data_IF_796683690662
#
_entry.id   IF_796683690662
#
_cell.length_a   1.000
_cell.length_b   1.000
_cell.length_c   1.000
_cell.angle_alpha   90.00
_cell.angle_beta   90.00
_cell.angle_gamma   90.00
#
_symmetry.space_group_name_H-M   'P 1'
#
loop_
_entity.id
_entity.type
_entity.pdbx_description
1 polymer ?
#
# COMPACT_ATOMS: atom_id res chain seq x y z
N UNK A 1 6.18 22.91 18.52
CA UNK A 1 5.57 21.63 18.41
C UNK A 1 6.36 21.51 18.26
N UNK A 2 7.33 19.83 18.26
CA UNK A 2 7.97 18.96 17.57
C UNK A 2 7.38 17.62 16.84
N UNK A 3 7.85 17.84 15.38
CA UNK A 3 7.46 16.32 14.70
C UNK A 3 9.19 15.93 14.08
N UNK A 4 8.41 14.37 13.46
CA UNK A 4 9.89 13.97 13.04
C UNK A 4 9.37 12.60 12.30
N UNK A 5 10.14 12.02 11.12
CA UNK A 5 10.07 10.76 10.83
C UNK A 5 11.20 9.98 10.64
N UNK A 6 11.45 8.92 10.42
CA UNK A 6 12.45 8.07 10.21
C UNK A 6 13.04 8.77 9.14
N UNK A 7 12.47 8.97 7.74
CA UNK A 7 12.98 9.72 6.82
C UNK A 7 13.62 11.43 7.15
N UNK A 8 13.19 11.97 8.02
CA UNK A 8 13.31 13.25 8.58
C UNK A 8 12.71 14.53 7.35
N UNK A 9 12.74 13.92 6.77
CA UNK A 9 11.14 14.74 5.24
C UNK A 9 10.17 14.03 5.20
N UNK A 10 8.71 15.01 5.34
CA UNK A 10 7.49 14.77 4.88
C UNK A 10 7.36 13.99 3.28
N UNK A 11 6.38 12.86 2.87
CA UNK A 11 6.03 12.31 1.51
C UNK A 11 5.88 14.06 0.69
N UNK A 12 6.24 13.24 -0.69
CA UNK A 12 6.21 14.34 -1.73
C UNK A 12 4.45 14.62 -1.83
N UNK A 13 4.52 16.04 -1.93
CA UNK A 13 3.34 16.56 -2.48
C UNK A 13 2.51 15.75 -3.65
N UNK A 14 1.53 15.72 -3.68
CA UNK A 14 0.82 15.47 -5.22
C UNK A 14 -0.03 16.62 -6.04
N UNK A 15 1.24 16.22 -7.13
CA UNK A 15 0.78 17.36 -8.70
C UNK A 15 -0.40 17.55 -8.44
N UNK A 16 -0.88 19.13 -8.73
CA UNK A 16 -2.37 19.78 -9.07
C UNK A 16 -2.99 18.66 -10.10
N UNK A 17 -3.92 18.19 -10.09
CA UNK A 17 -4.87 17.25 -10.50
C UNK A 17 -5.27 17.65 -11.95
N UNK A 18 -4.72 17.70 -13.23
CA UNK A 18 -4.28 18.10 -14.79
C UNK A 18 -5.31 16.74 -15.05
N UNK A 19 -5.73 16.07 -14.45
CA UNK A 19 -5.68 14.30 -15.16
C UNK A 19 -7.34 14.26 -15.32
N UNK A 20 -8.42 15.22 -14.42
CA UNK A 20 -9.35 15.06 -13.98
C UNK A 20 -9.83 13.61 -13.62
N UNK A 21 -11.17 13.97 -12.78
CA UNK A 21 -11.48 12.75 -12.24
C UNK A 21 -11.49 11.15 -12.48
N UNK A 22 -11.07 11.34 -14.02
CA UNK A 22 -10.58 9.60 -14.61
C UNK A 22 -9.47 9.49 -15.76
N UNK A 23 -8.96 10.59 -15.64
CA UNK A 23 -7.59 10.21 -16.63
C UNK A 23 -6.75 9.64 -15.49
N UNK A 24 -6.06 8.97 -16.48
CA UNK A 24 -4.84 7.65 -16.12
C UNK A 24 -3.93 7.59 -16.83
N UNK A 25 -2.80 7.01 -16.39
CA UNK A 25 -1.69 6.73 -17.05
C UNK A 25 -2.34 5.25 -17.72
N UNK A 26 -2.15 4.92 -19.22
CA UNK A 26 -2.28 3.62 -19.78
C UNK A 26 -0.86 2.99 -19.72
N UNK A 27 -0.53 2.02 -19.52
CA UNK A 27 0.60 1.12 -19.12
C UNK A 27 0.92 0.99 -20.50
N UNK A 28 2.36 1.20 -20.95
CA UNK A 28 3.38 0.52 -22.17
C UNK A 28 3.73 -0.43 -22.21
N UNK A 29 4.34 -0.68 -21.22
CA UNK A 29 5.26 -1.92 -21.29
C UNK A 29 4.81 -2.81 -20.10
N UNK A 30 4.15 -2.51 -19.46
CA UNK A 30 3.19 -3.45 -18.38
C UNK A 30 2.12 -3.72 -18.86
N UNK A 31 1.74 -4.83 -19.87
CA UNK A 31 1.11 -4.93 -20.43
C UNK A 31 0.41 -6.27 -20.41
N UNK A 32 -0.93 -6.85 -21.00
CA UNK A 32 -1.88 -7.85 -20.20
C UNK A 32 -1.18 -8.87 -20.88
N UNK A 33 -0.49 -9.34 -21.81
CA UNK A 33 0.45 -9.97 -22.19
C UNK A 33 1.46 -9.88 -21.32
N UNK A 34 2.48 -9.23 -20.58
CA UNK A 34 3.49 -9.17 -19.88
C UNK A 34 2.81 -10.04 -18.45
N UNK A 35 2.17 -8.86 -18.14
CA UNK A 35 1.39 -9.53 -16.65
C UNK A 35 1.03 -11.22 -16.94
N UNK A 36 0.03 -11.76 -18.07
CA UNK A 36 -0.23 -13.16 -17.95
C UNK A 36 1.04 -14.04 -18.22
N UNK A 37 2.04 -13.78 -19.02
CA UNK A 37 3.32 -14.51 -18.80
C UNK A 37 4.07 -14.30 -17.22
N UNK A 38 4.08 -13.35 -16.57
CA UNK A 38 4.59 -13.53 -15.48
C UNK A 38 3.58 -14.38 -14.24
N UNK A 39 2.03 -14.95 -14.71
CA UNK A 39 1.20 -15.46 -14.01
C UNK A 39 1.97 -17.22 -14.48
N UNK A 40 1.86 -17.11 -16.03
CA UNK A 40 2.24 -19.14 -16.68
C UNK A 40 3.65 -18.80 -15.86
N UNK A 41 4.30 -18.24 -15.87
CA UNK A 41 5.70 -18.12 -14.52
C UNK A 41 5.30 -18.81 -13.35
N UNK A 42 4.83 -17.96 -12.59
CA UNK A 42 4.35 -18.38 -11.23
C UNK A 42 3.84 -19.67 -11.29
N UNK A 43 2.48 -19.99 -11.64
CA UNK A 43 2.10 -21.39 -12.18
C UNK A 43 2.91 -22.19 -12.24
N UNK A 44 3.78 -22.15 -13.40
CA UNK A 44 5.48 -22.96 -13.59
C UNK A 44 6.10 -23.54 -12.48
N UNK A 45 6.22 -23.20 -10.77
CA UNK A 45 7.08 -22.76 -10.06
C UNK A 45 8.07 -22.09 -10.18
N UNK A 46 8.38 -21.02 -10.94
CA UNK A 46 9.37 -20.29 -11.61
C UNK A 46 8.59 -18.88 -11.16
N UNK A 47 7.97 -18.73 -10.06
CA UNK A 47 7.63 -16.91 -9.73
C UNK A 47 8.73 -16.65 -10.17
N UNK A 48 8.76 -14.86 -10.50
CA UNK A 48 9.34 -13.80 -10.70
C UNK A 48 9.83 -12.94 -9.75
N UNK A 49 11.10 -12.71 -9.72
CA UNK A 49 11.59 -11.33 -8.64
C UNK A 49 11.28 -10.20 -9.03
N UNK A 50 10.65 -9.46 -8.30
CA UNK A 50 10.39 -8.19 -8.35
C UNK A 50 11.54 -7.33 -8.64
N UNK A 51 12.75 -7.17 -8.01
CA UNK A 51 13.51 -6.44 -8.41
C UNK A 51 14.10 -6.13 -9.89
N UNK A 52 14.38 -7.62 -9.83
CA UNK A 52 15.05 -7.97 -11.58
C UNK A 52 14.34 -8.05 -12.28
N UNK A 53 12.75 -8.61 -12.44
CA UNK A 53 12.06 -8.87 -13.67
C UNK A 53 11.15 -8.04 -13.57
N UNK A 54 10.19 -7.27 -12.54
CA UNK A 54 9.23 -6.59 -12.55
C UNK A 54 9.51 -4.77 -12.33
N UNK A 55 10.17 -4.67 -11.47
CA UNK A 55 10.10 -3.05 -11.38
C UNK A 55 11.24 -2.78 -12.49
N UNK A 56 11.80 -3.23 -13.39
CA UNK A 56 12.81 -2.70 -14.78
C UNK A 56 11.33 -1.98 -15.40
N UNK A 57 10.19 -2.63 -15.71
CA UNK A 57 9.00 -2.39 -16.53
C UNK A 57 8.15 -1.02 -15.61
N UNK A 58 8.09 -1.63 -14.52
CA UNK A 58 7.46 -0.49 -14.09
C UNK A 58 7.68 1.03 -13.40
N UNK A 59 9.94 1.13 -13.64
CA UNK A 59 10.23 2.26 -13.79
C UNK A 59 10.30 2.69 -15.19
N UNK A 60 10.16 1.65 -16.24
CA UNK A 60 9.91 2.13 -17.61
C UNK A 60 9.15 2.58 -18.19
N UNK A 61 7.63 2.25 -17.18
CA UNK A 61 6.41 3.37 -17.21
C UNK A 61 6.99 5.03 -16.53
N UNK A 62 7.58 5.12 -15.81
CA UNK A 62 7.60 6.24 -14.92
C UNK A 62 8.77 6.83 -15.98
N UNK A 63 9.82 6.35 -16.46
CA UNK A 63 10.67 7.40 -17.22
C UNK A 63 9.98 7.72 -18.09
N UNK A 64 9.25 6.62 -19.53
CA UNK A 64 8.53 7.51 -20.13
C UNK A 64 7.71 8.85 -20.01
N UNK A 65 7.15 8.47 -19.18
CA UNK A 65 6.01 9.54 -18.92
C UNK A 65 6.80 10.76 -18.27
N UNK A 66 7.93 10.96 -17.96
CA UNK A 66 8.65 11.51 -17.50
C UNK A 66 9.36 12.72 -18.23
N UNK A 67 9.64 11.84 -19.72
CA UNK A 67 10.80 12.60 -20.88
C UNK A 67 9.64 13.30 -21.41
N UNK A 68 8.42 12.46 -21.77
CA UNK A 68 7.00 12.88 -22.51
C UNK A 68 6.93 14.56 -22.14
N UNK A 69 6.70 14.26 -20.61
CA UNK A 69 6.27 15.48 -20.16
C UNK A 69 7.42 16.98 -20.05
N UNK A 70 8.64 16.04 -20.10
CA UNK A 70 9.89 17.35 -19.96
C UNK A 70 10.18 17.64 -21.65
N UNK A 71 10.06 16.54 -23.01
CA UNK A 71 10.08 17.22 -23.78
C UNK A 71 8.80 18.21 -24.23
N UNK A 72 7.34 17.84 -24.23
CA UNK A 72 6.03 18.81 -24.09
C UNK A 72 6.48 20.23 -23.16
N UNK A 73 7.35 20.16 -22.08
CA UNK A 73 7.72 21.21 -21.47
C UNK A 73 8.94 22.42 -21.93
N UNK A 74 9.48 21.70 -22.89
CA UNK A 74 10.84 22.39 -23.42
C UNK A 74 10.40 22.95 -24.61
N UNK A 75 9.62 21.98 -25.86
CA UNK A 75 8.83 22.67 -26.68
C UNK A 75 7.88 23.69 -26.71
N UNK A 76 7.23 23.97 -24.82
CA UNK A 76 6.52 25.12 -24.80
C UNK A 76 7.16 26.33 -24.30
N UNK A 77 8.75 26.11 -24.21
CA UNK A 77 9.69 26.80 -23.19
C UNK A 77 9.58 27.00 -22.32
N UNK A 78 9.02 26.39 -21.41
CA UNK A 78 9.02 26.08 -20.02
C UNK A 78 10.28 26.08 -19.33
N UNK A 79 10.49 26.79 -18.31
CA UNK A 79 11.79 26.56 -17.62
C UNK A 79 11.17 25.25 -16.53
N UNK A 80 12.41 24.22 -16.74
CA UNK A 80 12.18 22.83 -16.23
C UNK A 80 13.13 23.03 -14.85
N UNK A 81 12.94 23.28 -13.53
CA UNK A 81 13.71 22.76 -12.85
C UNK A 81 14.74 22.08 -12.92
N UNK A 82 15.98 22.28 -12.84
CA UNK A 82 17.28 21.51 -12.28
C UNK A 82 17.33 20.91 -11.17
N UNK A 83 17.10 19.21 -10.75
CA UNK A 83 17.56 18.81 -9.71
C UNK A 83 19.09 18.52 -9.57
N UNK A 84 20.48 19.79 -9.81
CA UNK A 84 21.57 19.45 -9.53
C UNK A 84 21.58 19.62 -8.31
N UNK A 85 22.37 17.86 -7.70
CA UNK A 85 22.83 17.90 -5.72
C UNK A 85 23.64 19.05 -5.89
N UNK A 86 23.54 19.83 -4.87
CA UNK A 86 24.52 20.25 -3.63
C UNK A 86 24.68 19.69 -2.66
N UNK A 87 25.84 19.31 -2.26
CA UNK A 87 25.91 18.39 -1.05
C UNK A 87 26.32 19.73 -0.29
N UNK A 88 25.24 19.69 0.72
CA UNK A 88 25.00 20.68 1.94
C UNK A 88 25.19 20.05 3.23
N UNK A 89 26.16 20.84 4.22
CA UNK A 89 26.29 19.91 5.36
C UNK A 89 25.19 20.35 6.40
N UNK A 90 24.11 19.03 6.92
CA UNK A 90 22.91 19.49 7.47
C UNK A 90 23.33 19.50 9.06
N UNK A 91 24.48 19.96 9.54
CA UNK A 91 25.18 19.29 10.98
C UNK A 91 24.66 19.98 12.02
N UNK A 92 23.79 21.32 11.69
CA UNK A 92 23.50 21.92 13.13
C UNK A 92 20.93 22.11 12.73
N UNK A 93 20.74 22.13 13.99
CA UNK A 93 19.31 22.06 13.49
C UNK A 93 19.03 23.44 12.65
N UNK A 94 19.79 24.55 12.72
CA UNK A 94 19.55 25.93 11.70
C UNK A 94 19.71 25.45 10.23
N UNK A 95 20.41 24.78 9.73
CA UNK A 95 20.95 24.61 8.36
C UNK A 95 20.01 23.42 8.34
N UNK A 96 19.56 21.99 8.80
CA UNK A 96 18.60 21.65 8.36
C UNK A 96 17.09 22.10 8.50
N UNK A 97 16.83 22.93 9.70
CA UNK A 97 15.62 24.26 8.77
C UNK A 97 15.82 24.68 7.85
N UNK A 98 16.98 25.35 7.44
CA UNK A 98 16.79 26.16 6.67
C UNK A 98 16.43 25.03 4.83
N UNK A 99 17.31 23.97 5.07
CA UNK A 99 17.26 22.80 3.78
C UNK A 99 15.83 22.53 3.65
N UNK A 100 15.24 22.19 4.67
CA UNK A 100 13.50 21.32 5.09
C UNK A 100 12.70 22.70 4.28
N UNK A 101 13.18 23.63 4.51
CA UNK A 101 11.86 24.75 3.82
C UNK A 101 12.15 25.01 2.10
N UNK A 102 13.73 25.03 2.03
CA UNK A 102 13.71 25.03 0.52
C UNK A 102 13.33 23.76 -0.30
N UNK A 103 13.65 22.90 0.36
CA UNK A 103 12.89 21.62 -0.28
C UNK A 103 11.84 21.51 -0.67
N UNK A 104 10.94 21.57 0.30
CA UNK A 104 9.07 21.94 0.51
C UNK A 104 8.75 22.99 0.00
N UNK A 105 9.09 23.74 -0.50
CA UNK A 105 8.79 25.19 -1.37
C UNK A 105 9.17 24.36 -2.90
N UNK A 106 10.73 24.11 -2.55
CA UNK A 106 10.67 23.23 -4.61
C UNK A 106 9.82 22.20 -4.66
N UNK A 107 9.30 21.47 -3.78
CA UNK A 107 7.81 20.61 -4.49
C UNK A 107 6.91 20.72 -3.92
N UNK A 108 6.43 21.91 -3.56
CA UNK A 108 4.98 22.41 -4.00
C UNK A 108 5.29 23.07 -5.03
N UNK A 109 6.45 23.92 -5.87
CA UNK A 109 6.34 24.60 -7.08
C UNK A 109 6.00 23.25 -7.77
N UNK A 110 7.04 22.19 -8.08
CA UNK A 110 6.88 21.07 -8.88
C UNK A 110 5.39 20.45 -8.67
N UNK A 111 4.93 20.56 -7.34
CA UNK A 111 3.67 20.22 -7.40
C UNK A 111 2.23 20.91 -8.18
N UNK A 112 2.63 22.00 -8.40
CA UNK A 112 1.74 23.37 -8.74
C UNK A 112 1.72 23.23 -10.39
N UNK A 113 3.03 22.55 -11.01
CA UNK A 113 2.95 22.01 -12.53
C UNK A 113 2.10 21.01 -12.88
N UNK A 114 1.09 20.61 -11.70
CA UNK A 114 0.73 19.66 -12.71
C UNK A 114 0.91 18.08 -12.63
N UNK A 115 -0.11 17.15 -12.60
CA UNK A 115 0.30 15.89 -12.96
C UNK A 115 0.57 15.43 -14.24
N UNK A 116 0.23 16.33 -15.23
CA UNK A 116 0.84 16.31 -16.62
C UNK A 116 1.63 16.87 -17.44
N UNK A 117 1.59 18.34 -17.06
CA UNK A 117 2.58 18.92 -18.01
C UNK A 117 3.63 18.79 -16.90
N UNK A 118 3.88 18.86 -15.64
CA UNK A 118 4.98 18.83 -14.73
C UNK A 118 5.71 17.75 -14.67
N UNK A 119 7.11 17.23 -15.13
CA UNK A 119 7.62 16.23 -15.32
C UNK A 119 7.64 15.14 -14.46
N UNK A 120 8.31 16.28 -13.13
CA UNK A 120 8.52 15.31 -11.85
C UNK A 120 7.09 14.43 -11.65
N UNK A 121 6.03 15.07 -11.20
CA UNK A 121 4.67 14.78 -10.59
C UNK A 121 4.03 14.37 -11.66
N UNK A 122 3.89 14.31 -12.83
CA UNK A 122 3.89 13.26 -13.71
C UNK A 122 3.99 12.12 -14.01
N UNK A 123 5.88 12.42 -13.76
CA UNK A 123 6.30 10.81 -13.29
C UNK A 123 5.86 9.93 -11.93
N UNK A 124 5.96 10.72 -10.95
CA UNK A 124 5.47 10.20 -9.73
C UNK A 124 4.36 9.82 -9.76
N UNK A 125 3.21 10.54 -10.40
CA UNK A 125 1.79 9.83 -10.35
C UNK A 125 1.96 8.68 -11.33
N UNK A 126 2.30 8.09 -11.91
CA UNK A 126 2.97 6.68 -12.48
C UNK A 126 2.48 5.80 -11.68
N UNK A 127 3.39 5.86 -10.56
CA UNK A 127 3.60 4.80 -9.35
C UNK A 127 2.33 4.42 -9.19
N UNK A 128 1.63 5.58 -9.10
CA UNK A 128 0.14 5.34 -8.43
C UNK A 128 -0.93 4.74 -9.35
N UNK A 129 -0.55 5.09 -10.39
CA UNK A 129 -1.76 4.62 -11.48
C UNK A 129 -1.39 3.00 -11.74
N UNK A 130 -0.12 2.75 -12.00
CA UNK A 130 -0.02 1.16 -12.77
C UNK A 130 -0.14 0.30 -10.96
N UNK A 131 -1.07 0.65 -9.93
CA UNK A 131 -0.82 -0.27 -9.26
C UNK A 131 -1.82 -1.33 -9.30
N UNK A 132 -2.73 -1.14 -10.21
CA UNK A 132 -3.84 -2.45 -9.97
C UNK A 132 -2.64 -3.57 -11.05
N UNK A 133 -1.98 -3.16 -12.17
CA UNK A 133 -0.90 -4.00 -12.95
C UNK A 133 0.02 -4.03 -12.01
N UNK A 134 0.22 -3.80 -11.07
CA UNK A 134 1.26 -4.77 -10.13
C UNK A 134 0.50 -5.48 -9.16
N UNK A 135 -0.50 -5.18 -8.95
CA UNK A 135 -1.15 -6.35 -7.73
C UNK A 135 -1.74 -7.60 -8.83
N UNK A 136 -2.19 -7.28 -9.91
CA UNK A 136 -2.10 -8.53 -10.44
C UNK A 136 -0.79 -9.49 -10.66
N UNK A 137 0.00 -9.06 -11.06
CA UNK A 137 0.77 -9.77 -10.81
C UNK A 137 1.77 -10.18 -9.12
N UNK A 138 1.42 -9.60 -8.11
CA UNK A 138 2.17 -9.95 -7.28
C UNK A 138 1.28 -10.52 -6.22
N UNK A 139 -0.42 -10.36 -6.48
CA UNK A 139 -1.31 -10.76 -5.24
C UNK A 139 -0.96 -12.53 -5.39
N UNK A 140 -1.09 -13.19 -4.41
CA UNK A 140 -1.50 -14.89 -4.40
C UNK A 140 -0.20 -15.29 -4.86
N UNK A 141 0.48 -15.33 -3.83
CA UNK A 141 2.12 -16.23 -4.70
C UNK A 141 2.67 -15.44 -5.84
N UNK A 142 2.63 -14.51 -6.54
CA UNK A 142 3.14 -13.99 -7.90
C UNK A 142 4.30 -13.49 -7.69
N UNK A 143 4.94 -13.74 -7.17
CA UNK A 143 6.58 -13.51 -6.59
C UNK A 143 6.95 -14.13 -5.60
N UNK A 144 8.20 -14.62 -6.17
CA UNK A 144 9.34 -15.22 -4.95
C UNK A 144 9.41 -14.70 -3.59
N UNK A 145 9.33 -15.81 -2.79
CA UNK A 145 8.55 -14.83 -1.19
C UNK A 145 10.05 -13.97 -0.38
N UNK A 146 10.89 -14.42 -1.16
CA UNK A 146 12.35 -13.67 -0.38
C UNK A 146 12.16 -11.98 -1.00
N UNK A 147 12.00 -12.03 -2.52
CA UNK A 147 11.60 -11.07 -3.45
C UNK A 147 10.41 -9.94 -2.62
N UNK A 148 9.50 -10.51 -2.42
CA UNK A 148 8.18 -10.21 -1.96
C UNK A 148 8.68 -9.25 -0.88
N UNK A 149 9.66 -10.10 0.59
CA UNK A 149 9.71 -9.38 1.39
C UNK A 149 11.01 -8.40 1.20
N UNK A 150 11.99 -8.69 0.25
CA UNK A 150 13.21 -7.29 0.69
C UNK A 150 13.14 -6.48 -0.55
N UNK A 151 12.58 -6.73 -1.68
CA UNK A 151 12.22 -5.89 -2.56
C UNK A 151 10.59 -5.20 -2.56
N UNK A 152 9.47 -6.22 -2.43
CA UNK A 152 8.35 -5.33 -2.83
C UNK A 152 7.93 -4.48 -1.68
N UNK A 153 7.81 -5.21 -0.07
CA UNK A 153 7.74 -4.89 1.05
C UNK A 153 8.10 -4.13 1.69
N UNK A 154 9.41 -4.54 1.97
CA UNK A 154 10.65 -3.68 2.71
C UNK A 154 11.27 -2.31 1.77
N UNK A 155 11.22 -2.59 0.55
CA UNK A 155 11.95 -1.33 -0.54
C UNK A 155 10.80 -0.66 -1.19
N UNK A 156 10.34 -1.38 -2.06
CA UNK A 156 9.23 -0.82 -3.01
C UNK A 156 7.75 0.24 -2.57
N UNK A 157 7.38 -0.80 -1.88
CA UNK A 157 6.44 0.04 -1.01
C UNK A 157 6.34 1.15 -0.08
N UNK A 158 7.59 1.16 0.79
CA UNK A 158 8.17 2.49 1.34
C UNK A 158 8.32 3.82 0.38
N UNK A 159 8.96 3.21 -0.78
CA UNK A 159 9.18 3.92 -1.75
C UNK A 159 8.00 4.37 -2.30
N UNK A 160 7.44 3.98 -2.91
CA UNK A 160 6.09 4.19 -3.97
C UNK A 160 5.60 5.34 -3.14
N UNK A 161 5.16 4.79 -1.72
CA UNK A 161 4.31 5.60 -0.99
C UNK A 161 5.10 6.84 -0.16
N UNK A 162 6.11 7.33 -0.58
CA UNK A 162 7.19 8.33 0.13
C UNK A 162 6.98 9.32 -1.10
N UNK A 163 7.38 8.61 -2.87
CA UNK A 163 7.17 9.49 -4.00
C UNK A 163 5.61 9.54 -4.22
N UNK A 164 4.53 8.88 -4.36
CA UNK A 164 3.57 9.17 -4.56
C UNK A 164 1.92 9.20 -3.65
N UNK A 165 1.83 9.03 -2.56
CA UNK A 165 1.34 9.04 -1.76
C UNK A 165 1.00 9.91 -0.83
N UNK A 166 1.88 11.13 -0.79
CA UNK A 166 1.94 12.39 -0.22
C UNK A 166 0.65 13.42 -0.23
N UNK A 167 0.82 14.75 0.35
CA UNK A 167 -0.92 15.39 0.79
C UNK A 167 -0.67 16.08 -0.44
N UNK A 168 -1.57 16.56 -0.66
CA UNK A 168 -2.04 17.75 -1.84
C UNK A 168 -1.26 18.85 -1.00
N UNK A 169 -0.31 19.77 -2.10
CA UNK A 169 0.55 21.25 -2.34
C UNK A 169 0.36 21.51 -0.79
N UNK A 170 -1.42 22.01 -1.18
CA UNK A 170 -1.89 22.90 0.10
C UNK A 170 -0.93 22.80 1.66
N UNK A 171 -1.01 21.09 1.77
CA UNK A 171 -0.31 20.95 3.20
C UNK A 171 0.94 20.76 3.41
N UNK A 172 1.64 21.21 1.67
CA UNK A 172 3.34 21.34 2.25
C UNK A 172 2.82 23.04 2.50
N UNK A 173 2.24 23.31 1.89
CA UNK A 173 2.79 25.23 2.11
C UNK A 173 2.11 25.91 3.14
N UNK A 174 1.13 24.65 4.12
CA UNK A 174 0.65 24.91 5.13
C UNK A 174 1.89 24.60 6.52
N UNK A 175 2.57 23.41 5.96
CA UNK A 175 3.66 22.88 6.75
C UNK A 175 5.06 24.22 6.92
N UNK A 176 5.50 24.61 5.75
CA UNK A 176 6.18 25.65 5.63
C UNK A 176 6.00 26.67 6.38
N UNK A 177 4.50 27.64 6.37
CA UNK A 177 4.59 27.97 7.17
C UNK A 177 3.99 28.33 8.80
N UNK A 178 3.89 27.25 9.15
CA UNK A 178 3.78 27.22 10.45
C UNK A 178 5.34 26.36 10.88
N UNK A 179 6.31 25.99 10.15
CA UNK A 179 7.72 26.17 10.13
C UNK A 179 8.11 27.29 10.29
N UNK A 180 7.80 28.11 9.61
CA UNK A 180 8.27 29.86 9.56
C UNK A 180 7.96 30.53 10.46
N UNK A 181 6.91 30.51 11.24
CA UNK A 181 6.04 30.99 12.35
C UNK A 181 6.86 30.50 13.44
N UNK A 182 7.47 29.69 13.61
CA UNK A 182 8.05 29.00 14.49
C UNK A 182 7.09 27.88 15.66
N UNK A 183 5.86 27.52 15.20
CA UNK A 183 5.00 26.70 15.65
C UNK A 183 5.47 25.31 15.41
N UNK A 184 6.17 24.98 14.14
CA UNK A 184 6.21 23.80 13.90
C UNK A 184 8.35 23.55 13.87
N UNK A 185 8.73 22.71 14.44
CA UNK A 185 10.30 22.41 14.31
C UNK A 185 10.37 21.00 13.74
N UNK A 186 11.15 20.30 12.88
CA UNK A 186 10.78 18.94 12.33
C UNK A 186 12.78 18.14 12.74
N UNK A 187 12.46 17.42 13.34
CA UNK A 187 13.85 16.90 13.91
C UNK A 187 14.44 15.87 12.36
N UNK A 188 15.98 15.87 12.89
CA UNK A 188 16.37 15.53 11.17
C UNK A 188 16.17 13.78 10.89
N UNK A 189 16.61 13.49 10.06
CA UNK A 189 16.48 11.57 9.97
C UNK A 189 17.15 10.61 10.87
N UNK A 190 16.40 9.40 10.64
CA UNK A 190 16.98 8.24 12.05
C UNK A 190 16.85 9.16 12.84
N UNK A 191 15.41 9.89 13.28
CA UNK A 191 14.92 10.18 14.70
C UNK A 191 14.27 9.04 15.71
N UNK A 192 15.41 9.65 16.87
CA UNK A 192 15.12 8.54 18.15
C UNK A 192 13.79 8.78 19.14
N UNK A 193 13.31 8.42 20.00
CA UNK A 193 12.69 8.60 20.94
C UNK A 193 12.68 7.84 22.05
N UNK A 194 13.52 8.34 23.39
CA UNK A 194 13.33 7.24 24.85
C UNK A 194 12.73 8.51 25.74
N UNK A 195 12.28 7.46 26.71
CA UNK A 195 11.28 7.88 28.12
C UNK A 195 12.47 8.04 28.73
N UNK A 196 12.69 9.84 29.77
CA UNK A 196 13.42 9.51 30.39
C UNK A 196 13.15 10.73 31.51
N UNK A 197 13.14 10.00 33.08
CA UNK A 197 13.00 10.95 33.85
C UNK A 197 11.28 11.77 33.95
N UNK A 198 10.20 10.68 33.40
CA UNK A 198 8.93 11.27 33.10
C UNK A 198 8.74 12.02 32.04
N UNK A 199 9.59 11.92 31.31
CA UNK A 199 9.67 12.88 29.99
C UNK A 199 10.40 11.89 28.57
N UNK A 200 9.89 12.42 27.54
CA UNK A 200 10.17 11.93 26.35
C UNK A 200 11.64 12.80 25.63
N UNK A 201 12.67 12.26 25.05
CA UNK A 201 13.80 12.74 24.52
C UNK A 201 14.05 12.12 23.31
N UNK A 202 14.07 13.39 21.95
CA UNK A 202 13.77 12.75 20.99
C UNK A 202 14.81 13.74 20.51
N UNK A 203 15.86 12.81 19.35
CA UNK A 203 17.13 13.18 18.58
C UNK A 203 17.66 12.36 17.37
N UNK A 204 18.11 12.90 16.76
CA UNK A 204 18.79 12.51 15.39
C UNK A 204 20.05 12.11 15.53
N UNK A 205 20.50 11.33 15.18
CA UNK A 205 21.97 11.30 14.67
C UNK A 205 22.92 12.09 13.63
N UNK A 206 21.71 12.52 12.82
CA UNK A 206 22.67 13.03 11.90
C UNK A 206 22.11 15.01 11.73
N UNK A 207 21.85 15.12 13.23
CA UNK A 207 22.05 16.73 13.53
C UNK A 207 22.60 16.68 14.74
N UNK A 208 23.91 16.61 15.10
CA UNK A 208 24.36 15.52 16.03
C UNK A 208 24.10 16.97 17.45
N UNK A 209 24.18 17.13 18.58
CA UNK A 209 23.96 18.00 19.23
C UNK A 209 22.31 18.82 19.64
N UNK A 210 21.53 18.23 18.56
CA UNK A 210 20.22 18.31 18.75
C UNK A 210 19.21 17.15 19.60
N UNK A 211 18.99 17.87 20.69
CA UNK A 211 17.92 16.85 21.41
C UNK A 211 17.26 17.80 21.93
N UNK A 212 15.64 17.24 21.83
CA UNK A 212 14.47 18.18 22.54
C UNK A 212 13.30 17.41 23.46
N UNK A 213 13.38 18.02 24.24
CA UNK A 213 12.59 17.20 25.63
C UNK A 213 11.04 17.91 25.49
N UNK A 214 10.49 16.46 25.57
CA UNK A 214 8.89 16.73 25.53
C UNK A 214 8.38 16.20 26.74
N UNK A 215 7.02 16.51 26.90
CA UNK A 215 6.57 15.51 28.16
C UNK A 215 5.20 14.69 27.66
N UNK A 216 4.94 14.91 26.31
CA UNK A 216 3.82 14.19 25.74
C UNK A 216 4.59 13.92 24.36
N UNK A 217 4.08 12.47 23.81
CA UNK A 217 4.30 11.48 22.80
C UNK A 217 3.29 11.44 22.00
N UNK A 218 3.07 12.12 20.82
CA UNK A 218 1.87 11.35 19.91
C UNK A 218 2.25 10.58 18.79
N UNK A 219 1.91 9.23 18.82
CA UNK A 219 2.16 8.48 18.00
C UNK A 219 1.54 8.66 16.65
N UNK A 220 1.97 9.00 15.84
CA UNK A 220 1.25 9.24 14.58
C UNK A 220 1.43 8.18 12.94
N UNK A 221 2.20 7.10 13.81
CA UNK A 221 2.22 5.77 12.76
C UNK A 221 1.37 4.75 12.60
N UNK A 222 0.95 4.65 12.02
CA UNK A 222 -0.26 3.05 11.83
C UNK A 222 0.71 1.99 12.04
N UNK A 223 0.26 0.55 12.71
CA UNK A 223 1.69 -0.35 12.42
C UNK A 223 1.03 -1.16 11.63
N UNK A 224 1.73 -2.55 10.89
CA UNK A 224 1.95 -2.82 9.83
C UNK A 224 1.28 -3.85 10.17
N UNK A 225 0.27 -4.31 9.20
CA UNK A 225 -1.32 -5.18 9.65
C UNK A 225 -0.18 -6.58 9.62
N UNK A 226 -0.52 -7.40 11.45
CA UNK A 226 0.38 -8.61 11.44
C UNK A 226 -0.57 -9.22 12.31
N UNK A 227 -1.32 -10.65 11.96
CA UNK A 227 -2.70 -11.72 12.63
C UNK A 227 -2.16 -12.31 13.38
N UNK A 228 -0.60 -12.35 13.75
CA UNK A 228 0.29 -13.06 14.85
C UNK A 228 0.10 -11.73 16.20
N UNK A 229 0.10 -10.30 15.98
CA UNK A 229 0.20 -9.48 16.48
C UNK A 229 -1.11 -8.54 16.97
N UNK A 230 -2.17 -9.38 16.22
CA UNK A 230 -3.54 -8.51 16.55
C UNK A 230 -4.40 -8.31 17.58
N UNK A 231 -4.73 -6.91 18.23
CA UNK A 231 -5.53 -6.87 19.06
C UNK A 231 -6.79 -6.89 18.92
N UNK A 232 -7.28 -7.46 17.69
CA UNK A 232 -8.76 -7.90 17.52
C UNK A 232 -9.14 -9.22 18.16
N UNK A 233 -10.23 -9.47 19.15
CA UNK A 233 -10.38 -10.54 19.57
C UNK A 233 -11.08 -12.29 18.93
N UNK A 234 -11.73 -11.55 17.96
CA UNK A 234 -12.03 -12.45 16.97
C UNK A 234 -10.73 -12.86 16.38
N UNK A 235 -10.17 -12.09 15.55
CA UNK A 235 -9.38 -12.46 14.92
C UNK A 235 -8.03 -13.22 15.85
N UNK A 236 -7.89 -12.84 16.89
CA UNK A 236 -6.42 -13.58 18.01
C UNK A 236 -7.67 -14.98 18.45
N UNK A 237 -8.66 -15.04 18.37
CA UNK A 237 -9.42 -16.15 19.02
C UNK A 237 -9.12 -17.28 17.58
N UNK A 238 -9.85 -16.79 16.50
CA UNK A 238 -9.49 -17.27 15.41
C UNK A 238 -8.07 -18.15 14.94
N UNK A 239 -6.63 -17.48 15.20
CA UNK A 239 -5.63 -18.09 15.10
C UNK A 239 -5.46 -18.81 16.17
N UNK A 240 -6.01 -18.75 17.54
CA UNK A 240 -5.35 -19.53 18.73
C UNK A 240 -5.88 -20.92 18.59
N UNK A 241 -6.99 -20.55 17.72
CA UNK A 241 -8.02 -22.03 17.24
C UNK A 241 -7.93 -22.64 16.38
N UNK A 242 -6.80 -22.40 15.68
CA UNK A 242 -6.87 -22.96 14.04
C UNK A 242 -7.85 -22.56 13.03
N UNK A 243 -8.86 -22.01 13.28
CA UNK A 243 -9.54 -21.69 12.61
C UNK A 243 -9.25 -20.25 11.19
N UNK A 244 -7.72 -19.79 11.36
CA UNK A 244 -7.30 -19.24 10.53
C UNK A 244 -5.61 -19.52 10.68
N UNK A 245 -4.93 -18.92 9.46
CA UNK A 245 -3.39 -18.75 9.45
C UNK A 245 -2.92 -17.39 9.01
N UNK A 246 -1.58 -17.02 9.53
CA UNK A 246 -1.12 -16.21 8.63
C UNK A 246 -1.17 -16.33 7.45
N UNK A 247 -0.39 -15.74 6.27
CA UNK A 247 -0.44 -16.08 4.71
C UNK A 247 1.50 -16.40 4.27
N UNK A 248 1.50 -17.19 3.95
CA UNK A 248 3.21 -17.71 3.89
C UNK A 248 3.25 -18.07 2.48
N UNK A 249 4.35 -17.26 2.42
CA UNK A 249 5.05 -17.10 0.80
C UNK A 249 6.48 -17.71 0.65
N UNK A 250 6.72 -18.91 -0.12
CA UNK A 250 7.95 -19.76 0.33
C UNK A 250 8.69 -19.29 1.10
N UNK A 251 7.77 -19.43 2.54
CA UNK A 251 8.11 -19.91 3.81
C UNK A 251 8.70 -18.10 4.68
N UNK A 252 8.07 -17.32 3.81
CA UNK A 252 7.85 -16.09 4.59
C UNK A 252 6.67 -15.66 4.24
N UNK A 253 6.63 -15.65 6.15
CA UNK A 253 5.04 -15.01 7.02
C UNK A 253 4.48 -13.87 6.74
N UNK A 254 3.78 -13.31 5.64
CA UNK A 254 3.75 -11.78 5.40
C UNK A 254 2.91 -11.27 6.25
N UNK A 255 1.95 -12.00 7.43
CA UNK A 255 1.50 -10.86 8.35
C UNK A 255 0.22 -11.24 8.10
N UNK A 256 -0.12 -11.09 7.22
CA UNK A 256 -1.65 -10.82 6.36
C UNK A 256 -2.45 -12.14 6.45
N UNK A 257 -3.91 -12.29 6.69
CA UNK A 257 -4.73 -13.00 7.22
C UNK A 257 -4.85 -14.07 5.99
N UNK A 258 -4.43 -15.32 5.93
CA UNK A 258 -4.81 -16.06 4.88
C UNK A 258 -5.98 -16.34 4.29
N UNK A 259 -6.30 -16.15 3.07
CA UNK A 259 -7.65 -16.39 2.24
C UNK A 259 -7.32 -16.63 0.77
N UNK A 260 -8.75 -17.90 0.14
CA UNK A 260 -7.94 -17.60 -1.52
C UNK A 260 -7.99 -16.72 -2.03
N UNK A 261 -7.78 -16.92 -3.68
CA UNK A 261 -8.14 -16.15 -4.60
C UNK A 261 -9.52 -16.03 -4.42
N UNK A 262 -10.32 -15.34 -5.15
CA UNK A 262 -11.59 -14.67 -5.18
C UNK A 262 -12.41 -15.84 -5.20
N UNK A 263 -13.65 -15.79 -4.18
CA UNK A 263 -13.93 -14.89 -3.23
C UNK A 263 -13.66 -14.58 -2.28
N UNK A 264 -11.49 -15.21 -1.85
CA UNK A 264 -10.89 -14.74 -0.52
C UNK A 264 -11.58 -14.91 0.65
N UNK A 265 -11.90 -16.90 0.94
CA UNK A 265 -12.20 -17.96 1.72
C UNK A 265 -10.75 -17.62 2.73
N UNK A 266 -11.10 -17.37 4.22
CA UNK A 266 -10.38 -17.45 4.96
C UNK A 266 -9.77 -18.92 4.82
N UNK A 267 -8.54 -19.26 4.96
CA UNK A 267 -7.80 -20.45 5.42
C UNK A 267 -7.38 -20.69 6.87
N UNK A 268 -8.04 -21.75 7.29
CA UNK A 268 -7.44 -22.93 8.30
C UNK A 268 -5.83 -22.78 8.55
N UNK A 269 -5.62 -23.29 10.05
CA UNK A 269 -4.49 -23.99 10.34
C UNK A 269 -4.03 -25.00 9.48
N UNK A 270 -5.20 -25.88 8.50
CA UNK A 270 -4.92 -27.00 7.53
C UNK A 270 -4.83 -26.63 6.58
N UNK A 271 -4.83 -25.25 6.06
CA UNK A 271 -4.74 -24.95 4.65
C UNK A 271 -6.06 -25.31 3.86
N UNK A 272 -7.40 -25.22 5.06
CA UNK A 272 -9.08 -25.87 4.32
C UNK A 272 -9.70 -24.04 4.18
N UNK A 273 -9.83 -23.75 3.04
CA UNK A 273 -10.70 -22.78 2.82
C UNK A 273 -11.87 -23.16 3.27
N UNK A 274 -12.42 -21.89 4.63
CA UNK A 274 -13.47 -22.12 5.18
C UNK A 274 -14.93 -21.46 4.11
N UNK A 275 -16.12 -21.78 3.95
CA UNK A 275 -17.40 -22.18 3.54
C UNK A 275 -18.30 -20.82 3.52
N UNK A 276 -17.77 -20.29 4.63
CA UNK A 276 -18.92 -19.48 4.84
C UNK A 276 -18.27 -18.35 5.58
N UNK A 277 -16.47 -18.02 5.38
CA UNK A 277 -16.56 -17.08 6.34
C UNK A 277 -15.25 -16.45 4.96
N UNK A 278 -15.54 -15.34 4.84
CA UNK A 278 -14.15 -14.34 4.00
C UNK A 278 -13.85 -13.41 4.39
N UNK A 279 -12.49 -12.48 3.82
CA UNK A 279 -11.93 -11.46 4.67
C UNK A 279 -11.14 -10.85 3.20
N UNK A 280 -11.69 -9.52 3.64
CA UNK A 280 -11.23 -8.58 2.43
C UNK A 280 -10.26 -7.25 3.54
N UNK A 281 -9.42 -6.38 2.33
CA UNK A 281 -9.30 -5.16 2.61
C UNK A 281 -7.60 -5.51 3.85
N UNK A 282 -8.06 -4.39 4.42
CA UNK A 282 -6.22 -4.46 5.63
C UNK A 282 -5.99 -5.89 6.42
N UNK A 283 -6.64 -6.13 6.56
CA UNK A 283 -6.57 -7.80 7.65
C UNK A 283 -5.91 -8.79 6.29
N UNK A 284 -5.98 -8.84 4.80
CA UNK A 284 -5.55 -9.44 3.72
C UNK A 284 -4.00 -8.77 3.36
N UNK A 285 -3.83 -7.76 4.07
CA UNK A 285 -2.66 -7.20 2.99
C UNK A 285 -1.26 -7.97 3.84
N UNK A 286 -1.01 -8.44 2.41
CA UNK A 286 0.32 -9.49 2.37
C UNK A 286 -0.50 -10.46 1.79
N UNK A 287 -1.42 -10.97 1.41
CA UNK A 287 -1.97 -11.67 0.22
C UNK A 287 -2.26 -10.75 -0.55
N UNK A 288 -2.82 -9.20 -0.83
CA UNK A 288 -3.07 -8.55 -1.52
C UNK A 288 -2.02 -7.24 -1.21
N UNK A 289 -1.74 -6.43 -2.37
CA UNK A 289 -0.77 -5.41 -2.33
C UNK A 289 -1.20 -4.10 -2.07
N UNK A 290 -1.43 -2.98 -0.90
CA UNK A 290 -1.79 -1.91 -1.41
C UNK A 290 -3.54 -2.03 -0.90
N UNK A 291 -3.75 -2.53 0.49
CA UNK A 291 -5.28 -3.01 0.46
C UNK A 291 -6.15 -1.25 1.65
N UNK A 292 -5.23 -0.72 1.81
CA UNK A 292 -5.32 0.59 2.61
C UNK A 292 -5.51 1.61 1.47
N UNK A 293 -6.42 1.17 0.44
CA UNK A 293 -6.90 2.13 -0.87
C UNK A 293 -8.29 2.59 -0.89
N UNK A 294 -8.59 3.80 -1.12
CA UNK A 294 -9.53 4.42 -1.31
C UNK A 294 -10.56 4.05 -2.52
N UNK A 295 -11.76 3.83 -2.72
CA UNK A 295 -12.12 3.67 -4.49
C UNK A 295 -12.37 5.16 -5.20
N UNK A 296 -12.13 4.75 -6.67
CA UNK A 296 -11.57 5.92 -7.46
C UNK A 296 -12.46 5.93 -8.67
N UNK A 297 -12.88 7.24 -9.19
CA UNK A 297 -13.92 7.04 -10.39
C UNK A 297 -12.98 6.75 -11.64
N UNK A 298 -13.96 6.01 -12.52
CA UNK A 298 -14.07 5.34 -13.87
C UNK A 298 -12.68 4.27 -13.35
N UNK A 299 -12.57 3.84 -12.70
CA UNK A 299 -11.24 2.77 -12.51
C UNK A 299 -12.40 1.45 -11.70
N UNK A 300 -12.16 0.13 -11.90
CA UNK A 300 -12.59 -0.94 -11.42
C UNK A 300 -11.63 -1.21 -10.04
N UNK A 301 -12.21 -0.31 -8.92
CA UNK A 301 -11.54 -0.11 -7.93
C UNK A 301 -11.37 -1.36 -6.86
N UNK A 302 -10.18 -2.15 -6.52
CA UNK A 302 -10.04 -3.66 -5.88
C UNK A 302 -11.05 -3.59 -5.12
N UNK A 303 -11.09 -2.51 -4.03
CA UNK A 303 -12.04 -2.63 -2.37
C UNK A 303 -13.13 -2.66 -2.99
N UNK A 304 -14.00 -2.13 -4.24
CA UNK A 304 -15.41 -2.43 -4.38
C UNK A 304 -15.24 -3.56 -5.31
N UNK A 305 -14.60 -4.20 -6.27
CA UNK A 305 -14.64 -5.78 -7.03
C UNK A 305 -14.96 -6.96 -5.64
N UNK A 306 -14.07 -6.65 -4.78
CA UNK A 306 -13.39 -7.78 -3.86
C UNK A 306 -14.86 -7.54 -3.10
N UNK A 307 -15.21 -6.90 -2.55
CA UNK A 307 -16.58 -6.35 -1.72
C UNK A 307 -17.55 -7.60 -2.12
N UNK A 308 -17.49 -6.97 -3.90
CA UNK A 308 -19.00 -7.24 -4.63
C UNK A 308 -18.59 -8.96 -4.64
N UNK A 309 -17.46 -9.86 -4.99
CA UNK A 309 -16.91 -11.14 -4.73
C UNK A 309 -17.54 -11.72 -3.60
N UNK A 310 -16.83 -10.89 -2.65
CA UNK A 310 -17.75 -11.47 -1.16
C UNK A 310 -19.15 -11.46 -1.13
N UNK A 311 -20.01 -10.04 -1.60
CA UNK A 311 -21.43 -10.47 -0.98
C UNK A 311 -22.20 -11.29 -1.95
N UNK A 312 -21.65 -11.58 -3.06
CA UNK A 312 -22.44 -12.91 -4.13
C UNK A 312 -22.04 -13.96 -3.70
N UNK A 313 -20.80 -14.85 -2.87
CA UNK A 313 -20.13 -15.54 -2.36
C UNK A 313 -20.99 -15.91 -1.18
N UNK A 314 -21.24 -14.96 -0.27
CA UNK A 314 -21.69 -15.14 0.71
C UNK A 314 -24.15 -15.14 0.32
N UNK A 315 -24.27 -14.48 -0.65
CA UNK A 315 -25.42 -14.67 -0.76
C UNK A 315 -26.33 -16.04 -1.29
N UNK A 316 -25.01 -16.47 -2.43
CA UNK A 316 -24.74 -18.04 -3.04
C UNK A 316 -24.76 -19.50 -1.51
N UNK A 317 -24.20 -18.83 -0.85
CA UNK A 317 -23.88 -19.53 0.41
C UNK A 317 -25.23 -20.18 1.50
N UNK A 318 -25.87 -19.11 1.41
CA UNK A 318 -27.19 -18.37 2.20
C UNK A 318 -28.26 -19.12 1.14
N UNK A 319 -28.18 -18.73 -0.04
CA UNK A 319 -29.59 -19.58 -0.45
C UNK A 319 -28.90 -21.23 -0.56
N UNK A 320 -27.95 -21.66 -0.81
CA UNK A 320 -27.76 -23.00 -1.31
C UNK A 320 -28.15 -23.95 0.22
N UNK A 321 -28.18 -22.89 1.53
CA UNK A 321 -28.73 -23.87 3.08
C UNK A 321 -30.01 -23.92 3.18
N UNK A 322 -31.00 -22.59 2.37
CA UNK A 322 -32.46 -22.60 2.16
C UNK A 322 -32.73 -23.68 1.77
N UNK A 323 -31.86 -24.25 0.78
CA UNK A 323 -32.89 -25.41 -0.66
C UNK A 323 -32.14 -25.96 0.39
N UNK A 324 -31.52 -26.60 1.11
CA UNK A 324 -31.09 -27.87 1.93
C UNK A 324 -32.09 -28.13 2.91
N UNK A 325 -32.38 -27.08 3.52
CA UNK A 325 -33.60 -27.00 4.79
C UNK A 325 -34.76 -27.60 4.42
N UNK A 326 -35.17 -27.41 2.94
CA UNK A 326 -36.09 -27.06 2.18
C UNK A 326 -36.75 -28.42 1.36
N UNK A 327 -35.59 -29.93 1.47
CA UNK A 327 -36.15 -31.29 1.08
C UNK A 327 -36.57 -31.92 2.12
N UNK A 328 -38.00 -31.87 2.24
CA UNK A 328 -39.04 -32.84 3.07
C UNK A 328 -38.08 -33.99 3.38
N UNK A 329 -37.89 -34.98 4.52
CA UNK A 329 -37.76 -35.75 4.68
C UNK A 329 -38.85 -36.60 4.43
N UNK A 330 -39.00 -37.29 3.46
CA UNK A 330 -39.90 -38.54 3.08
C UNK A 330 -39.22 -39.70 3.65
N UNK A 331 -39.21 -40.19 5.07
CA UNK A 331 -39.02 -41.53 5.26
C UNK A 331 -39.84 -42.04 4.70
N UNK A 332 -40.14 -42.80 3.84
CA UNK A 332 -40.53 -44.16 3.34
C UNK A 332 -41.07 -44.92 4.35
N UNK A 333 -41.92 -44.69 5.14
CA UNK A 333 -42.38 -46.12 6.02
C UNK A 333 -42.77 -46.89 5.17
N UNK A 334 -42.27 -48.60 5.20
CA UNK A 334 -42.54 -49.49 4.79
C UNK A 334 -44.27 -50.05 5.56
N UNK A 335 -45.07 -50.15 5.57
CA UNK A 335 -46.26 -50.64 5.72
C UNK A 335 -46.21 -52.26 5.55
N UNK A 336 -46.49 -53.15 6.53
CA UNK A 336 -46.34 -54.63 6.27
C UNK A 336 -47.63 -55.20 6.26
N UNK A 337 -47.71 -55.39 4.60
CA UNK A 337 -49.16 -56.47 4.41
C UNK A 337 -49.21 -57.57 5.35
N UNK A 338 -50.15 -57.17 5.81
CA UNK A 338 -50.83 -58.18 6.96
C UNK A 338 -52.50 -58.82 6.03
N UNK A 339 -52.12 -60.01 4.93
CA UNK A 339 -52.85 -60.91 4.88
C UNK A 339 -53.95 -61.73 5.95
N UNK A 340 -55.01 -61.40 6.03
CA UNK A 340 -55.90 -62.12 6.37
C UNK A 340 -57.04 -62.49 5.65
N UNK A 341 -57.76 -63.82 5.59
CA UNK A 341 -58.66 -63.94 4.88
C UNK A 341 -60.11 -63.78 4.80
#
# INVERSE_FOLDING_TARGET
MYAGSRRGIPYHARGDNAKGAFGRHMPLVLTEDVIAQFHRRANAGNAPDFFTDIWPLAAKEVEVVYYEALLRARQKGAAVPSHFRQRRALATAGAWKTWLLDHLRQDAREAALGNVDGPLKAALDVMRDIRNELRLIVDHDGVQGSSYRDHLDRWYTPLNAFLSIGPPRQRIEQMVALMEAGVLDVLGPRMRVQAEDGAWLASSPEIPGWTVRGTTLVEARLPEPDLRRTADELLGHLLKTGQCRPHVLDGYETGGLDVTPSPYRVVDAQGRAHPRRFAVGVPTEGVHWVTAAGARPGVNSVTLTDTDAVARAALHAARSEMDKGCEPAIQASSLPMAIVA
#
